data_IF_857061688309
#
_entry.id   IF_857061688309
#
_cell.length_a   1.000
_cell.length_b   1.000
_cell.length_c   1.000
_cell.angle_alpha   90.00
_cell.angle_beta   90.00
_cell.angle_gamma   90.00
#
_symmetry.space_group_name_H-M   'P 1'
#
loop_
_entity.id
_entity.type
_entity.pdbx_description
1 polymer ?
#
# COMPACT_ATOMS: atom_id res chain seq x y z
N UNK A 1 31.74 5.05 18.87
CA UNK A 1 31.01 4.98 17.78
C UNK A 1 31.69 4.19 16.24
N UNK A 2 31.57 2.98 15.55
CA UNK A 2 32.02 2.23 14.59
C UNK A 2 31.30 3.38 13.74
N UNK A 3 31.77 3.75 13.12
CA UNK A 3 32.03 4.67 11.32
C UNK A 3 31.30 3.57 10.16
N UNK A 4 30.05 3.40 10.12
CA UNK A 4 29.66 2.05 9.21
C UNK A 4 30.14 2.54 8.34
N UNK A 5 30.95 2.09 7.19
CA UNK A 5 31.69 2.78 5.74
C UNK A 5 30.29 1.55 4.82
N UNK A 6 29.51 2.17 3.75
CA UNK A 6 28.51 1.48 2.61
C UNK A 6 29.53 1.69 1.61
N UNK A 7 29.21 0.78 1.32
CA UNK A 7 29.92 0.68 -0.18
C UNK A 7 28.64 0.39 -1.28
N UNK A 8 27.59 0.32 -1.23
CA UNK A 8 26.24 0.36 -2.00
C UNK A 8 25.22 0.70 -1.34
N UNK A 9 23.87 1.41 -2.01
CA UNK A 9 22.99 2.17 -1.73
C UNK A 9 21.80 1.18 -2.41
N UNK A 10 21.04 0.57 -1.68
CA UNK A 10 19.73 -0.13 -2.12
C UNK A 10 18.54 1.09 -1.74
N UNK A 11 17.74 1.43 -2.81
CA UNK A 11 16.62 1.95 -2.56
C UNK A 11 15.46 1.46 -2.80
N UNK A 12 14.82 1.03 -1.99
CA UNK A 12 13.23 0.86 -1.99
C UNK A 12 12.20 1.80 -2.33
N UNK A 13 11.74 1.69 -3.29
CA UNK A 13 10.37 2.67 -3.88
C UNK A 13 8.90 2.24 -3.66
N UNK A 14 8.01 2.65 -2.61
CA UNK A 14 6.96 2.21 -2.04
C UNK A 14 7.19 1.02 -1.25
N UNK A 15 5.84 0.87 -0.23
CA UNK A 15 5.57 0.05 0.65
C UNK A 15 4.82 -1.12 0.38
N UNK A 16 5.05 -1.78 -1.17
CA UNK A 16 4.56 -2.67 -1.41
C UNK A 16 5.40 -4.31 -1.03
N UNK A 17 4.74 -4.80 -1.15
CA UNK A 17 4.82 -6.40 -1.25
C UNK A 17 6.19 -6.95 -0.90
N UNK A 18 6.63 -6.68 -2.39
CA UNK A 18 8.30 -7.40 -2.11
C UNK A 18 9.07 -6.30 -1.98
N UNK A 19 8.93 -5.57 -1.46
CA UNK A 19 10.04 -4.43 -0.61
C UNK A 19 10.10 -4.72 0.90
N UNK A 20 8.61 -4.92 1.24
CA UNK A 20 8.83 -5.62 2.67
C UNK A 20 9.18 -6.68 2.71
N UNK A 21 9.49 -7.72 2.14
CA UNK A 21 9.96 -9.16 1.84
C UNK A 21 11.36 -8.68 2.14
N UNK A 22 11.92 -7.48 1.11
CA UNK A 22 13.32 -7.26 1.26
C UNK A 22 13.70 -7.17 2.52
N UNK A 23 12.77 -5.72 2.98
CA UNK A 23 12.89 -5.44 4.49
C UNK A 23 13.33 -6.53 5.79
N UNK A 24 12.10 -7.28 5.87
CA UNK A 24 11.97 -8.72 6.34
C UNK A 24 13.35 -9.37 6.03
N UNK A 25 13.92 -10.03 5.13
CA UNK A 25 15.19 -10.55 4.76
C UNK A 25 16.42 -9.65 5.80
N UNK A 26 16.86 -8.63 5.49
CA UNK A 26 16.93 -7.34 6.58
C UNK A 26 17.49 -7.85 7.59
N UNK A 27 16.20 -7.87 8.38
CA UNK A 27 15.73 -7.93 9.67
C UNK A 27 16.28 -9.22 10.23
N UNK A 28 16.57 -10.25 9.30
CA UNK A 28 16.93 -11.30 9.81
C UNK A 28 18.61 -11.41 9.30
N UNK A 29 19.27 -10.69 8.64
CA UNK A 29 20.55 -10.89 8.10
C UNK A 29 21.14 -9.84 8.10
N UNK A 30 22.08 -9.11 8.26
CA UNK A 30 23.25 -8.50 7.96
C UNK A 30 23.78 -8.36 7.04
N UNK A 31 23.61 -7.51 6.48
CA UNK A 31 24.56 -6.98 4.86
C UNK A 31 25.39 -5.87 5.01
N UNK A 32 26.81 -5.99 5.19
CA UNK A 32 27.79 -5.66 5.72
C UNK A 32 28.57 -4.67 4.15
N UNK A 33 28.22 -3.20 4.72
CA UNK A 33 28.16 -2.43 3.36
C UNK A 33 27.47 -1.76 2.49
N UNK A 34 26.30 -2.72 3.03
CA UNK A 34 24.84 -2.16 2.21
C UNK A 34 23.83 -1.22 3.03
N UNK A 35 23.67 0.19 2.41
CA UNK A 35 22.84 0.50 2.53
C UNK A 35 21.50 0.52 2.26
N UNK A 36 20.47 0.71 3.26
CA UNK A 36 18.71 0.26 2.70
C UNK A 36 18.33 1.42 2.96
N UNK A 37 17.56 2.10 1.83
CA UNK A 37 16.44 3.24 1.91
C UNK A 37 15.40 2.70 1.31
N UNK A 38 14.73 2.77 2.36
CA UNK A 38 12.84 2.60 2.16
C UNK A 38 12.05 4.42 1.59
N UNK A 39 11.76 4.36 0.71
CA UNK A 39 11.40 5.43 0.43
C UNK A 39 9.25 5.62 0.29
N UNK A 40 8.54 5.84 1.00
CA UNK A 40 7.20 5.94 0.60
C UNK A 40 6.31 6.84 1.29
N UNK A 41 4.92 7.73 0.82
CA UNK A 41 4.59 8.61 0.81
C UNK A 41 3.30 8.14 2.17
N UNK A 42 3.10 6.80 2.54
CA UNK A 42 2.80 6.69 3.65
C UNK A 42 3.92 6.17 4.97
N UNK A 43 3.02 6.11 6.24
CA UNK A 43 4.13 5.53 7.56
C UNK A 43 3.49 4.01 7.02
N UNK A 44 2.42 3.58 6.73
CA UNK A 44 1.98 2.50 6.47
C UNK A 44 1.43 1.78 5.59
N UNK A 45 2.09 0.35 5.02
CA UNK A 45 1.47 -0.76 3.92
C UNK A 45 0.44 -1.27 4.30
N UNK A 46 -0.37 -1.04 3.10
CA UNK A 46 -1.53 -2.40 3.56
C UNK A 46 -1.73 -3.15 2.69
N UNK A 47 -1.54 -4.31 3.90
CA UNK A 47 -1.02 -6.04 3.11
C UNK A 47 -2.36 -6.38 2.32
N UNK A 48 -2.51 -6.30 1.53
CA UNK A 48 -3.59 -6.54 -0.18
C UNK A 48 -4.21 -8.12 -0.01
N UNK A 49 -3.13 -9.16 0.60
CA UNK A 49 -3.64 -10.28 0.74
C UNK A 49 -4.67 -10.58 1.80
N UNK A 50 -4.86 -9.83 2.92
CA UNK A 50 -5.54 -9.53 3.99
C UNK A 50 -6.82 -8.80 4.07
N UNK A 51 -6.93 -8.36 2.74
CA UNK A 51 -8.13 -7.39 2.64
C UNK A 51 -9.56 -8.25 2.71
N UNK A 52 -9.63 -9.04 1.83
CA UNK A 52 -10.45 -9.97 2.00
C UNK A 52 -11.37 -10.70 3.56
N UNK A 53 -10.47 -10.83 4.24
CA UNK A 53 -10.40 -11.34 5.61
C UNK A 53 -11.07 -9.95 6.63
N UNK A 54 -10.85 -8.91 6.16
CA UNK A 54 -10.63 -7.54 6.65
C UNK A 54 -12.06 -7.01 6.08
N UNK A 55 -12.40 -7.45 5.27
CA UNK A 55 -14.14 -7.50 4.12
C UNK A 55 -15.15 -8.07 4.59
N UNK A 56 -14.53 -9.49 5.58
CA UNK A 56 -15.61 -10.75 6.00
C UNK A 56 -15.43 -10.49 7.33
N UNK A 57 -15.00 -9.03 8.13
CA UNK A 57 -14.82 -8.67 9.15
C UNK A 57 -14.08 -9.76 10.24
N UNK A 58 -13.43 -10.62 9.65
CA UNK A 58 -12.74 -11.51 10.49
C UNK A 58 -11.59 -11.22 11.19
N UNK A 59 -10.91 -10.10 10.59
CA UNK A 59 -9.36 -9.45 11.16
C UNK A 59 -10.06 -7.72 10.95
N UNK A 60 -9.23 -6.90 12.55
CA UNK A 60 -9.17 -5.79 12.10
C UNK A 60 -8.41 -5.21 11.30
N UNK A 61 -8.49 -3.98 10.91
CA UNK A 61 -7.38 -2.48 10.31
C UNK A 61 -6.62 -2.87 10.69
N UNK A 62 -6.40 -3.04 11.78
CA UNK A 62 -4.41 -2.96 12.38
C UNK A 62 -3.95 -4.44 12.00
N UNK A 63 -4.21 -5.46 11.78
CA UNK A 63 -3.81 -6.47 11.60
C UNK A 63 -3.59 -6.52 10.00
N UNK A 64 -4.17 -5.64 9.12
CA UNK A 64 -3.56 -5.86 8.04
C UNK A 64 -2.93 -4.29 7.68
N UNK A 65 -2.31 -3.83 8.58
CA UNK A 65 -1.43 -2.67 8.43
C UNK A 65 0.11 -2.89 8.67
N UNK A 66 0.86 -2.65 8.11
CA UNK A 66 2.13 -3.00 8.38
C UNK A 66 2.79 -1.52 8.53
N UNK A 67 3.83 -1.22 9.91
CA UNK A 67 4.37 -0.13 10.08
C UNK A 67 5.51 0.12 9.15
N UNK A 68 6.02 0.75 8.17
CA UNK A 68 7.02 1.11 7.43
C UNK A 68 8.15 1.35 8.34
N UNK A 69 7.60 2.24 9.36
CA UNK A 69 8.80 2.86 10.20
C UNK A 69 10.02 1.81 11.06
N UNK A 70 9.00 1.10 11.50
CA UNK A 70 9.05 0.18 12.70
C UNK A 70 9.78 -0.73 11.98
N UNK A 71 9.38 -1.42 10.58
CA UNK A 71 10.31 -2.27 9.56
C UNK A 71 11.80 -2.19 9.25
N UNK A 72 11.48 -0.69 9.20
CA UNK A 72 13.11 -0.59 8.48
C UNK A 72 14.23 -0.16 9.73
N UNK A 73 13.58 0.33 11.16
CA UNK A 73 14.26 0.38 12.29
C UNK A 73 14.64 -0.99 12.43
N UNK A 74 13.70 -2.37 12.53
CA UNK A 74 14.10 -4.01 12.56
C UNK A 74 15.18 -3.96 11.78
N UNK A 75 14.78 -3.29 10.47
CA UNK A 75 16.38 -3.98 9.04
C UNK A 75 17.69 -2.96 9.06
N UNK A 76 17.67 -2.21 10.20
CA UNK A 76 18.83 -1.22 9.96
C UNK A 76 18.66 -0.72 8.83
N UNK A 77 16.93 -0.67 8.14
CA UNK A 77 17.32 0.78 7.17
C UNK A 77 16.72 1.77 7.55
N UNK A 78 17.33 2.87 6.69
CA UNK A 78 16.47 4.07 6.62
C UNK A 78 14.81 4.90 5.70
N UNK A 79 14.03 5.08 6.55
CA UNK A 79 13.28 5.40 6.19
C UNK A 79 12.92 6.37 5.83
N UNK A 80 12.16 6.98 4.95
CA UNK A 80 12.44 8.45 4.29
C UNK A 80 10.96 8.39 3.89
N UNK A 81 9.59 9.35 4.60
CA UNK A 81 8.59 9.98 3.95
C UNK A 81 8.47 11.09 3.07
N UNK A 82 7.94 10.39 1.40
CA UNK A 82 8.19 11.30 0.80
C UNK A 82 7.77 10.92 -0.76
N UNK A 83 7.52 11.34 -1.66
CA UNK A 83 7.25 10.91 -2.92
C UNK A 83 7.78 11.47 -4.11
N UNK A 84 8.72 10.43 -4.76
CA UNK A 84 9.25 10.29 -5.81
C UNK A 84 8.31 10.96 -6.95
N UNK A 85 9.13 12.06 -7.83
CA UNK A 85 8.38 12.98 -8.57
C UNK A 85 9.46 12.38 -9.70
N UNK A 86 10.20 12.00 -9.83
CA UNK A 86 11.21 11.51 -10.99
C UNK A 86 12.59 10.73 -11.00
N UNK A 87 12.46 10.02 -11.91
CA UNK A 87 13.35 9.05 -11.88
C UNK A 87 14.77 9.18 -13.05
N UNK A 88 15.91 9.43 -12.45
CA UNK A 88 16.97 9.68 -14.02
C UNK A 88 17.43 8.18 -13.99
N UNK A 89 17.36 7.25 -14.87
CA UNK A 89 17.80 5.54 -14.64
C UNK A 89 19.38 5.87 -15.18
N UNK A 90 19.89 6.95 -16.01
CA UNK A 90 21.50 7.20 -16.98
C UNK A 90 22.08 7.87 -15.63
N UNK A 91 22.02 8.51 -14.67
CA UNK A 91 22.45 8.94 -13.99
C UNK A 91 22.21 8.17 -12.62
N UNK A 92 21.32 6.91 -12.52
CA UNK A 92 21.16 6.36 -11.23
C UNK A 92 20.35 7.23 -9.92
N UNK A 93 19.92 7.93 -10.20
CA UNK A 93 19.29 9.37 -9.21
C UNK A 93 17.80 9.35 -8.85
N UNK A 94 16.98 9.46 -8.11
CA UNK A 94 15.67 9.77 -8.16
C UNK A 94 15.60 10.91 -7.47
N UNK A 95 14.58 11.90 -7.36
CA UNK A 95 13.64 13.13 -7.17
C UNK A 95 12.75 13.08 -6.24
N UNK A 96 13.22 13.65 -5.63
CA UNK A 96 11.88 13.93 -4.56
C UNK A 96 11.23 15.15 -4.10
N UNK A 97 10.34 14.91 -3.84
CA UNK A 97 9.23 16.07 -3.74
C UNK A 97 9.47 17.07 -2.28
N UNK A 98 9.80 16.41 -1.31
CA UNK A 98 10.50 17.54 0.24
C UNK A 98 11.66 17.43 0.25
N UNK A 99 12.38 16.34 -0.47
CA UNK A 99 14.26 16.07 0.03
C UNK A 99 14.69 16.09 -1.18
N UNK A 100 16.64 16.61 -1.13
CA UNK A 100 17.24 16.58 -1.91
C UNK A 100 17.01 15.25 -2.90
N UNK A 101 17.66 15.35 -4.39
CA UNK A 101 17.91 13.74 -5.20
C UNK A 101 18.56 12.85 -4.06
N UNK A 102 18.47 11.39 -4.34
CA UNK A 102 19.24 10.35 -3.78
C UNK A 102 20.28 9.69 -4.93
N UNK A 103 21.15 9.41 -5.15
CA UNK A 103 21.55 8.22 -6.04
C UNK A 103 21.40 6.58 -5.34
N UNK A 104 21.66 5.81 -6.29
CA UNK A 104 21.61 4.89 -5.95
C UNK A 104 22.36 3.53 -6.91
N UNK A 105 22.75 2.74 -6.15
CA UNK A 105 23.61 1.86 -6.69
C UNK A 105 22.04 0.42 -7.46
N UNK A 106 21.47 0.30 -6.66
CA UNK A 106 20.11 -0.75 -6.94
C UNK A 106 18.83 -0.16 -6.38
N UNK A 107 17.93 -0.25 -7.16
CA UNK A 107 16.75 0.71 -7.22
C UNK A 107 15.84 -0.66 -7.10
N UNK A 108 14.77 -1.21 -6.23
CA UNK A 108 13.33 -1.36 -6.21
C UNK A 108 12.18 -0.92 -5.93
N UNK A 109 11.43 -0.96 -7.52
CA UNK A 109 10.15 -0.52 -7.36
C UNK A 109 9.04 -1.21 -7.09
N UNK A 110 8.24 -1.05 -5.98
CA UNK A 110 6.88 -1.76 -5.94
C UNK A 110 5.87 -0.96 -5.09
N UNK A 111 5.86 0.78 -5.55
CA UNK A 111 4.71 1.37 -5.85
C UNK A 111 3.25 1.31 -5.89
N UNK A 112 3.22 -0.44 -6.15
CA UNK A 112 1.42 -0.49 -6.46
C UNK A 112 0.84 -0.04 -7.50
N UNK A 113 -0.28 0.07 -8.01
CA UNK A 113 -1.12 0.35 -8.58
C UNK A 113 -2.30 1.19 -8.48
N UNK A 114 -2.39 2.37 -9.55
CA UNK A 114 -3.93 2.78 -8.99
C UNK A 114 -5.25 2.44 -10.19
N UNK A 115 -6.31 2.53 -10.33
CA UNK A 115 -7.30 1.81 -11.05
C UNK A 115 -7.39 3.27 -11.72
N UNK A 116 -7.93 2.48 -12.95
CA UNK A 116 -7.88 3.25 -14.45
C UNK A 116 -9.23 4.21 -13.81
N UNK A 117 -9.42 5.64 -14.45
CA UNK A 117 -10.42 6.34 -14.30
C UNK A 117 -11.70 5.21 -15.44
N UNK A 118 -12.67 5.26 -15.03
CA UNK A 118 -14.23 5.16 -16.16
C UNK A 118 -14.96 6.16 -15.71
N UNK A 119 -15.15 6.39 -17.51
CA UNK A 119 -16.04 7.64 -16.98
C UNK A 119 -17.49 6.97 -17.24
N UNK A 120 -18.03 6.68 -15.77
CA UNK A 120 -19.35 6.21 -15.64
C UNK A 120 -20.50 7.08 -15.03
N UNK A 121 -21.50 7.24 -16.17
CA UNK A 121 -22.76 7.79 -15.87
C UNK A 121 -23.49 7.64 -14.40
N UNK A 122 -23.26 7.93 -13.53
CA UNK A 122 -24.17 8.08 -12.07
C UNK A 122 -25.30 8.98 -11.89
N UNK A 123 -26.31 8.75 -11.34
CA UNK A 123 -26.97 9.35 -10.60
C UNK A 123 -26.70 10.16 -9.90
N UNK A 124 -27.23 11.36 -8.88
CA UNK A 124 -26.20 12.08 -8.02
C UNK A 124 -25.93 11.81 -6.93
N UNK A 125 -26.91 10.29 -6.33
CA UNK A 125 -26.59 9.78 -5.38
C UNK A 125 -25.67 8.76 -5.19
N UNK A 126 -24.69 8.38 -6.46
CA UNK A 126 -24.06 7.17 -6.70
C UNK A 126 -22.81 7.21 -5.99
N UNK A 127 -22.12 6.91 -5.37
CA UNK A 127 -20.96 6.79 -5.15
C UNK A 127 -19.90 6.25 -5.47
N UNK A 128 -18.77 6.35 -6.57
CA UNK A 128 -17.86 5.42 -7.12
C UNK A 128 -16.80 5.23 -6.05
N UNK A 129 -16.21 3.97 -6.05
CA UNK A 129 -15.25 3.62 -4.65
C UNK A 129 -14.12 2.99 -5.48
N UNK A 130 -12.91 3.59 -5.74
CA UNK A 130 -12.09 2.59 -6.59
C UNK A 130 -11.52 1.63 -5.22
N UNK A 131 -11.12 0.52 -6.01
CA UNK A 131 -10.24 -0.55 -5.18
C UNK A 131 -8.85 -0.12 -5.08
N UNK A 132 -8.09 0.61 -6.19
CA UNK A 132 -6.98 0.71 -5.97
C UNK A 132 -6.75 2.58 -5.94
N UNK A 133 -5.90 3.03 -4.93
CA UNK A 133 -4.95 2.03 -4.73
C UNK A 133 -5.58 1.40 -3.21
N UNK A 134 -5.07 0.59 -2.56
CA UNK A 134 -5.44 -0.31 -1.57
C UNK A 134 -5.95 0.23 -0.15
N UNK A 135 -4.80 1.22 0.39
CA UNK A 135 -5.16 1.90 1.27
C UNK A 135 -6.43 2.87 1.88
N UNK A 136 -6.46 3.40 0.19
CA UNK A 136 -7.50 4.34 0.25
C UNK A 136 -8.74 3.43 -0.02
N UNK A 137 -9.18 2.31 -0.14
CA UNK A 137 -10.26 1.37 -0.56
C UNK A 137 -10.42 0.92 1.14
N UNK A 138 -9.83 0.43 1.53
CA UNK A 138 -9.66 0.20 2.91
C UNK A 138 -10.46 1.08 4.20
N UNK A 139 -10.05 2.52 3.74
CA UNK A 139 -10.49 3.91 4.40
C UNK A 139 -11.81 3.96 4.15
N UNK A 140 -12.24 3.83 2.59
CA UNK A 140 -13.49 3.56 2.67
C UNK A 140 -14.92 3.02 3.28
N UNK A 141 -14.39 1.44 3.81
CA UNK A 141 -15.38 0.54 3.68
C UNK A 141 -16.20 1.04 5.32
N UNK A 142 -15.34 1.88 6.31
CA UNK A 142 -16.23 2.30 7.25
C UNK A 142 -17.32 3.10 6.54
N UNK A 143 -17.27 3.72 5.51
CA UNK A 143 -17.92 5.10 5.10
C UNK A 143 -19.27 3.85 4.13
N UNK A 144 -19.00 2.55 3.43
CA UNK A 144 -19.44 1.99 3.34
C UNK A 144 -20.85 1.37 4.24
N UNK A 145 -20.22 1.05 5.62
CA UNK A 145 -20.84 0.58 6.33
C UNK A 145 -21.83 1.87 7.14
N UNK A 146 -21.35 3.00 7.30
CA UNK A 146 -22.34 3.88 7.81
C UNK A 146 -23.56 4.23 6.39
N UNK A 147 -23.27 3.85 5.28
CA UNK A 147 -24.50 3.69 3.69
C UNK A 147 -25.10 2.41 4.32
N UNK A 148 -24.64 1.30 4.37
CA UNK A 148 -25.36 0.00 5.06
C UNK A 148 -26.80 -0.03 5.79
N UNK A 149 -25.80 0.73 6.90
CA UNK A 149 -26.76 0.67 8.30
C UNK A 149 -27.81 2.11 8.17
N UNK A 150 -27.58 2.46 7.68
CA UNK A 150 -28.49 4.02 8.08
C UNK A 150 -29.70 3.78 6.71
N UNK A 151 -29.36 2.90 5.39
CA UNK A 151 -30.73 2.49 4.27
C UNK A 151 -30.97 1.48 4.76
N UNK A 152 -32.64 1.47 4.71
CA UNK A 152 -33.14 0.27 4.54
C UNK A 152 -32.89 -0.36 3.39
N UNK A 153 -32.97 0.23 2.37
CA UNK A 153 -32.23 -0.50 1.00
C UNK A 153 -30.54 0.04 0.11
N UNK A 154 -29.87 -0.80 0.63
CA UNK A 154 -28.49 -0.50 -0.27
C UNK A 154 -27.97 -1.31 -1.43
N UNK A 155 -27.82 -0.78 -2.40
CA UNK A 155 -27.52 -1.56 -3.33
C UNK A 155 -25.92 -1.48 -3.46
N UNK A 156 -25.15 -1.86 -3.25
CA UNK A 156 -23.51 -2.57 -3.86
C UNK A 156 -23.27 -2.85 -5.18
N UNK A 157 -22.82 -2.63 -6.51
CA UNK A 157 -22.29 -2.77 -7.27
C UNK A 157 -20.90 -2.97 -8.12
N UNK A 158 -20.19 -3.76 -8.45
CA UNK A 158 -18.93 -4.43 -8.18
C UNK A 158 -19.05 -4.47 -9.99
N UNK A 159 -17.83 -3.40 -10.70
CA UNK A 159 -17.46 -3.14 -11.62
C UNK A 159 -16.11 -3.78 -11.85
N UNK A 160 -15.62 -4.89 -12.77
CA UNK A 160 -15.13 -5.48 -12.85
C UNK A 160 -14.93 -7.21 -12.44
N UNK A 161 -14.61 -8.17 -13.75
CA UNK A 161 -14.74 -9.40 -13.60
C UNK A 161 -13.29 -10.53 -13.47
N UNK A 162 -12.54 -9.51 -12.57
CA UNK A 162 -11.25 -10.44 -12.77
C UNK A 162 -10.92 -10.88 -10.96
N UNK A 163 -10.18 -11.45 -10.96
CA UNK A 163 -10.26 -12.59 -9.49
C UNK A 163 -10.71 -11.44 -8.21
N UNK A 164 -9.93 -10.47 -7.95
CA UNK A 164 -10.26 -9.34 -7.15
C UNK A 164 -11.33 -8.80 -7.06
N UNK A 165 -12.25 -8.78 -8.35
CA UNK A 165 -13.97 -8.43 -8.03
C UNK A 165 -14.21 -9.48 -7.42
N UNK A 166 -14.17 -10.71 -7.70
CA UNK A 166 -14.90 -11.88 -7.47
C UNK A 166 -14.69 -11.92 -5.76
N UNK A 167 -13.36 -11.83 -5.37
CA UNK A 167 -12.81 -11.78 -4.03
C UNK A 167 -13.87 -10.59 -2.76
N UNK A 168 -14.07 -9.57 -3.68
CA UNK A 168 -14.40 -8.17 -2.83
C UNK A 168 -15.75 -8.57 -2.92
N UNK A 169 -16.61 -9.33 -4.38
CA UNK A 169 -18.01 -9.70 -4.22
C UNK A 169 -18.49 -10.10 -2.58
N UNK A 170 -17.77 -11.52 -3.20
CA UNK A 170 -17.81 -12.53 -1.63
C UNK A 170 -17.92 -11.72 -0.12
N UNK A 171 -16.46 -11.12 -0.08
CA UNK A 171 -16.45 -10.70 1.09
C UNK A 171 -17.39 -9.46 1.47
N UNK A 172 -18.01 -8.88 0.59
CA UNK A 172 -19.45 -7.51 0.81
C UNK A 172 -20.24 -8.18 1.01
N UNK A 173 -20.49 -9.14 0.73
CA UNK A 173 -21.74 -10.27 0.66
C UNK A 173 -21.44 -10.70 2.30
N UNK A 174 -20.43 -11.36 2.32
CA UNK A 174 -20.32 -12.19 3.58
C UNK A 174 -20.75 -10.97 5.08
N UNK A 175 -20.16 -9.48 4.73
CA UNK A 175 -20.06 -8.57 5.69
C UNK A 175 -21.60 -8.12 5.54
N UNK A 176 -22.55 -7.96 4.90
CA UNK A 176 -23.62 -7.24 4.65
C UNK A 176 -24.82 -8.18 4.46
N UNK A 177 -24.45 -10.26 4.85
CA UNK A 177 -25.21 -10.75 4.45
C UNK A 177 -26.93 -10.87 5.34
N UNK A 178 -27.02 -10.04 6.30
CA UNK A 178 -28.22 -9.44 6.51
C UNK A 178 -29.31 -8.28 6.21
N UNK A 179 -28.16 -7.64 5.41
CA UNK A 179 -28.68 -6.03 5.27
C UNK A 179 -28.80 -6.00 3.99
N UNK A 180 -28.35 -6.57 3.18
CA UNK A 180 -28.55 -6.61 1.62
C UNK A 180 -28.86 -7.53 0.89
#
# INVERSE_FOLDING_TARGET
MQQKFYSKQLILLGGGHSNIQVLKKLCMNEYIGLQTILISENYDATYSGLTPAYLQNQIKKSEISIDLQRLCFNAGATFIKDRVVSLDAINQSINLQNHPSIDYDLLSINTGSISKKVNIKTHDQAKIIMVKPINLFVEQIEKIDNLVNNNESTKITIIGNGIAGYEICFSLHQRYKNKI
#
